data_IF_483237180439
#
_entry.id   IF_483237180439
#
_cell.length_a   1.000
_cell.length_b   1.000
_cell.length_c   1.000
_cell.angle_alpha   90.00
_cell.angle_beta   90.00
_cell.angle_gamma   90.00
#
_symmetry.space_group_name_H-M   'P 1'
#
loop_
_entity.id
_entity.type
_entity.pdbx_description
1 polymer ?
#
# COMPACT_ATOMS: atom_id res chain seq x y z
N UNK A 1 -67.20 -6.82 6.77
CA UNK A 1 -66.61 -7.37 7.00
C UNK A 1 -65.45 -6.34 7.63
N UNK A 2 -65.00 -6.31 8.75
CA UNK A 2 -64.02 -6.04 9.66
C UNK A 2 -64.01 -5.84 11.10
N UNK A 3 -64.14 -7.71 11.41
CA UNK A 3 -64.01 -7.95 13.07
C UNK A 3 -63.16 -9.07 13.78
N UNK A 4 -62.46 -9.73 12.84
CA UNK A 4 -61.73 -10.80 12.75
C UNK A 4 -60.03 -10.39 12.69
N UNK A 5 -59.91 -9.22 12.64
CA UNK A 5 -58.20 -9.19 12.79
C UNK A 5 -57.42 -8.29 13.87
N UNK A 6 -57.90 -8.10 14.84
CA UNK A 6 -57.63 -8.28 15.94
C UNK A 6 -57.58 -8.48 17.18
N UNK A 7 -57.33 -9.97 17.21
CA UNK A 7 -57.66 -10.41 18.24
C UNK A 7 -56.05 -11.20 19.21
N UNK A 8 -55.23 -11.19 17.94
CA UNK A 8 -53.48 -11.63 18.60
C UNK A 8 -53.39 -10.36 19.54
N UNK A 9 -53.52 -8.87 19.47
CA UNK A 9 -53.27 -7.92 20.05
C UNK A 9 -53.97 -7.60 21.32
N UNK A 10 -55.54 -8.61 21.34
CA UNK A 10 -56.35 -8.32 22.45
C UNK A 10 -55.71 -9.26 23.51
N UNK A 11 -55.48 -10.61 23.12
CA UNK A 11 -54.86 -11.70 24.00
C UNK A 11 -53.40 -10.69 24.60
N UNK A 12 -52.59 -10.57 23.76
CA UNK A 12 -51.53 -9.56 24.08
C UNK A 12 -51.89 -8.38 25.66
N UNK A 13 -52.21 -7.76 25.22
CA UNK A 13 -53.04 -6.70 25.91
C UNK A 13 -53.66 -7.13 27.41
N UNK A 14 -54.30 -8.56 27.27
CA UNK A 14 -54.51 -9.40 28.91
C UNK A 14 -53.85 -9.68 29.52
N UNK A 15 -52.92 -10.22 28.73
CA UNK A 15 -51.21 -11.40 29.38
C UNK A 15 -51.01 -10.51 30.52
N UNK A 16 -50.35 -8.80 29.45
CA UNK A 16 -49.89 -7.51 30.00
C UNK A 16 -51.01 -7.52 31.53
N UNK A 17 -52.07 -7.17 31.59
CA UNK A 17 -52.93 -6.32 32.66
C UNK A 17 -52.95 -7.73 33.85
N UNK A 18 -52.74 -9.16 33.64
CA UNK A 18 -52.73 -9.85 34.62
C UNK A 18 -51.52 -10.26 35.24
N UNK A 19 -50.19 -9.58 34.83
CA UNK A 19 -49.21 -9.56 35.57
C UNK A 19 -49.19 -8.28 36.56
N UNK A 20 -48.58 -8.94 37.91
CA UNK A 20 -48.88 -8.16 39.11
C UNK A 20 -47.70 -6.96 39.15
N UNK A 21 -48.17 -6.00 39.65
CA UNK A 21 -48.07 -4.47 39.44
C UNK A 21 -46.75 -3.67 39.82
N UNK A 22 -46.13 -5.34 40.26
CA UNK A 22 -44.30 -4.88 40.88
C UNK A 22 -43.42 -5.67 39.87
N UNK A 23 -44.31 -6.67 39.18
CA UNK A 23 -43.54 -6.45 37.57
C UNK A 23 -43.61 -5.69 36.41
N UNK A 24 -44.81 -5.23 36.07
CA UNK A 24 -44.96 -3.75 35.18
C UNK A 24 -44.10 -3.28 35.48
N UNK A 25 -43.70 -2.11 36.57
CA UNK A 25 -42.97 -0.77 37.09
C UNK A 25 -41.51 -1.66 36.65
N UNK A 26 -40.85 -2.36 36.73
CA UNK A 26 -39.52 -3.72 36.29
C UNK A 26 -39.32 -3.41 34.98
N UNK A 27 -40.38 -3.61 34.34
CA UNK A 27 -40.14 -3.46 32.32
C UNK A 27 -40.31 -2.37 31.94
N UNK A 28 -41.53 -1.09 32.63
CA UNK A 28 -41.06 -0.11 32.41
C UNK A 28 -39.90 1.08 32.49
N UNK A 29 -39.16 0.70 34.05
CA UNK A 29 -37.86 0.98 34.67
C UNK A 29 -36.69 0.32 33.16
N UNK A 30 -36.55 -0.59 32.37
CA UNK A 30 -35.60 -1.35 32.01
C UNK A 30 -35.81 -0.69 30.76
N UNK A 31 -37.27 -0.84 30.08
CA UNK A 31 -37.74 -0.09 29.01
C UNK A 31 -37.15 1.48 28.93
N UNK A 32 -37.51 2.35 29.62
CA UNK A 32 -37.22 3.52 29.82
C UNK A 32 -35.59 3.82 29.61
N UNK A 33 -34.58 3.00 30.15
CA UNK A 33 -33.19 3.06 30.18
C UNK A 33 -32.90 2.22 29.31
N UNK A 34 -33.01 1.68 28.50
CA UNK A 34 -32.70 0.53 27.10
C UNK A 34 -32.59 1.99 25.95
N UNK A 35 -32.85 2.48 25.85
CA UNK A 35 -32.64 4.10 25.33
C UNK A 35 -31.43 5.01 25.27
N UNK A 36 -31.45 5.37 26.67
CA UNK A 36 -29.89 5.67 26.87
C UNK A 36 -29.03 5.41 27.01
N UNK A 37 -29.03 3.73 27.40
CA UNK A 37 -28.50 2.62 26.84
C UNK A 37 -27.66 2.20 25.98
N UNK A 38 -28.46 2.30 24.38
CA UNK A 38 -28.16 2.17 23.36
C UNK A 38 -27.31 3.05 22.90
N UNK A 39 -27.66 4.45 23.22
CA UNK A 39 -26.84 5.96 22.68
C UNK A 39 -25.43 5.82 23.38
N UNK A 40 -25.63 5.00 25.00
CA UNK A 40 -24.06 5.42 25.40
C UNK A 40 -23.46 4.33 24.46
N UNK A 41 -23.56 2.81 24.20
CA UNK A 41 -23.10 2.22 23.43
C UNK A 41 -22.95 2.95 21.68
N UNK A 42 -23.68 3.49 21.48
CA UNK A 42 -23.63 3.71 19.98
C UNK A 42 -22.47 4.89 19.98
N UNK A 43 -22.19 5.65 21.14
CA UNK A 43 -21.27 7.08 21.09
C UNK A 43 -19.52 5.84 21.66
N UNK A 44 -19.85 5.11 22.21
CA UNK A 44 -18.74 4.10 22.47
C UNK A 44 -18.36 3.61 21.37
N UNK A 45 -19.12 2.77 20.77
CA UNK A 45 -18.57 2.35 19.27
C UNK A 45 -17.84 3.22 18.42
N UNK A 46 -18.80 4.67 18.04
CA UNK A 46 -18.14 5.89 17.59
C UNK A 46 -16.95 5.89 17.46
N UNK A 47 -16.85 6.00 18.86
CA UNK A 47 -15.48 6.28 19.34
C UNK A 47 -14.33 5.19 19.26
N UNK A 48 -14.61 3.89 19.12
CA UNK A 48 -13.63 2.78 19.03
C UNK A 48 -13.10 3.36 17.36
N UNK A 49 -14.35 3.26 16.89
CA UNK A 49 -15.03 3.09 15.21
C UNK A 49 -13.04 4.28 14.45
N UNK A 50 -13.43 5.45 14.95
CA UNK A 50 -12.56 7.07 15.05
C UNK A 50 -11.44 6.18 15.57
N UNK A 51 -11.01 5.58 16.58
CA UNK A 51 -9.57 5.22 16.78
C UNK A 51 -8.80 4.13 16.00
N UNK A 52 -9.93 2.71 15.30
CA UNK A 52 -9.69 2.25 13.96
C UNK A 52 -9.00 2.78 13.37
N UNK A 53 -9.96 4.07 12.78
CA UNK A 53 -9.77 4.33 11.30
C UNK A 53 -8.83 4.88 11.37
N UNK A 54 -7.91 5.93 12.52
CA UNK A 54 -6.39 6.88 12.69
C UNK A 54 -5.83 5.38 12.41
N UNK A 55 -5.66 4.54 13.24
CA UNK A 55 -5.08 3.27 13.00
C UNK A 55 -4.59 2.97 11.92
N UNK A 56 -5.80 2.49 11.44
CA UNK A 56 -5.42 1.94 10.01
C UNK A 56 -5.30 2.86 8.43
N UNK A 57 -5.31 4.40 8.27
CA UNK A 57 -5.43 4.91 7.65
C UNK A 57 -3.29 5.08 7.73
N UNK A 58 -2.86 5.01 9.19
CA UNK A 58 -1.14 4.72 9.87
C UNK A 58 -0.74 3.56 8.72
N UNK A 59 -1.43 2.54 9.10
CA UNK A 59 -0.93 1.47 8.18
C UNK A 59 -0.99 1.25 7.23
N UNK A 60 -2.00 1.75 6.38
CA UNK A 60 -1.75 1.52 4.81
C UNK A 60 -1.22 2.45 4.20
N UNK A 61 -0.57 3.63 4.65
CA UNK A 61 0.41 4.53 4.59
C UNK A 61 1.67 3.74 4.54
N UNK A 62 2.11 2.92 5.86
CA UNK A 62 3.60 2.02 5.69
C UNK A 62 3.08 0.78 4.76
N UNK A 63 2.48 0.43 4.84
CA UNK A 63 2.52 -0.58 3.35
C UNK A 63 2.27 -0.05 2.18
N UNK A 64 1.84 0.86 1.98
CA UNK A 64 1.97 1.15 0.68
C UNK A 64 3.61 1.72 0.47
N UNK A 65 4.28 2.80 1.30
CA UNK A 65 5.51 3.10 1.09
C UNK A 65 6.30 1.50 1.38
N UNK A 66 6.35 0.72 2.07
CA UNK A 66 7.09 -0.46 1.90
C UNK A 66 6.87 -1.39 0.04
N UNK A 67 5.62 -1.32 -0.33
CA UNK A 67 5.35 -1.49 -1.54
C UNK A 67 6.59 -0.76 -2.65
N UNK A 68 6.58 0.27 -2.34
CA UNK A 68 7.44 1.24 -3.18
C UNK A 68 8.77 0.69 -3.17
N UNK A 69 8.96 0.94 -1.97
CA UNK A 69 10.71 0.39 -1.17
C UNK A 69 10.94 -1.45 -2.10
N UNK A 70 10.39 -2.32 -2.29
CA UNK A 70 10.03 -3.21 -2.54
C UNK A 70 10.18 -3.59 -4.18
N UNK A 71 9.36 -2.61 -5.17
CA UNK A 71 9.58 -2.63 -6.18
C UNK A 71 11.17 -2.22 -6.29
N UNK A 72 11.50 -0.41 -5.58
CA UNK A 72 12.89 -0.48 -6.04
C UNK A 72 13.89 -1.54 -5.53
N UNK A 73 13.58 -2.32 -4.89
CA UNK A 73 14.93 -3.42 -4.21
C UNK A 73 14.90 -4.70 -5.10
N UNK A 74 13.58 -4.90 -5.32
CA UNK A 74 13.20 -5.89 -6.68
C UNK A 74 13.79 -5.28 -8.16
N UNK A 75 13.75 -4.35 -8.43
CA UNK A 75 14.53 -3.83 -10.16
C UNK A 75 16.37 -4.00 -9.73
N UNK A 76 16.79 -3.67 -8.83
CA UNK A 76 17.79 -3.28 -8.46
C UNK A 76 18.27 -4.50 -8.19
N UNK A 77 18.08 -5.81 -7.58
CA UNK A 77 18.28 -6.86 -7.53
C UNK A 77 17.98 -7.69 -8.60
N UNK A 78 17.41 -7.66 -9.68
CA UNK A 78 17.18 -7.91 -11.17
C UNK A 78 18.54 -7.84 -12.10
N UNK A 79 18.84 -6.19 -11.97
CA UNK A 79 19.93 -5.63 -12.81
C UNK A 79 21.09 -6.19 -12.05
N UNK A 80 21.40 -6.30 -10.32
CA UNK A 80 22.69 -7.47 -10.33
C UNK A 80 22.77 -8.75 -10.65
N UNK A 81 21.52 -9.44 -10.88
CA UNK A 81 21.29 -11.12 -11.02
C UNK A 81 21.46 -11.02 -12.21
N UNK A 82 21.31 -10.30 -13.17
CA UNK A 82 21.26 -10.25 -14.83
C UNK A 82 22.58 -9.54 -15.76
N UNK A 83 23.24 -8.53 -15.20
CA UNK A 83 23.95 -7.83 -15.44
C UNK A 83 23.10 -5.84 -16.84
N UNK A 84 22.07 -6.52 -16.70
CA UNK A 84 21.04 -5.33 -17.78
C UNK A 84 20.05 -5.65 -17.46
N UNK A 85 19.07 -4.54 -17.19
CA UNK A 85 17.70 -4.08 -17.55
C UNK A 85 17.20 -4.49 -18.85
N UNK A 86 16.05 -4.79 -19.28
CA UNK A 86 14.76 -4.30 -20.35
C UNK A 86 14.50 -3.11 -20.37
N UNK A 87 14.00 -2.64 -21.53
CA UNK A 87 13.34 -1.30 -21.51
C UNK A 87 12.33 -1.44 -20.76
N UNK A 88 11.40 -2.93 -21.11
CA UNK A 88 10.54 -3.10 -20.53
C UNK A 88 10.13 -3.18 -18.61
N UNK A 89 11.33 -3.68 -18.20
CA UNK A 89 11.16 -3.88 -16.72
C UNK A 89 11.66 -2.44 -16.04
N UNK A 90 12.83 -1.59 -17.14
CA UNK A 90 12.50 0.03 -16.53
C UNK A 90 11.43 0.85 -16.43
N UNK A 91 10.28 0.55 -17.43
CA UNK A 91 9.19 1.09 -17.32
C UNK A 91 8.19 0.44 -16.62
N UNK A 92 8.44 -0.67 -16.62
CA UNK A 92 7.53 -1.35 -15.72
C UNK A 92 7.55 -0.95 -13.80
N UNK A 93 8.88 -0.85 -13.63
CA UNK A 93 9.80 -0.01 -12.60
C UNK A 93 9.38 1.27 -12.48
N UNK A 94 9.40 1.92 -12.99
CA UNK A 94 8.91 3.54 -13.37
C UNK A 94 7.53 3.66 -12.54
N UNK A 95 6.56 2.60 -13.39
CA UNK A 95 5.30 3.05 -13.18
C UNK A 95 4.84 2.28 -11.75
N UNK A 96 5.40 1.02 -11.34
CA UNK A 96 5.21 0.37 -10.08
C UNK A 96 5.82 1.81 -8.88
N UNK A 97 6.76 2.49 -9.23
CA UNK A 97 7.16 3.13 -8.33
C UNK A 97 6.52 4.83 -8.59
N UNK A 98 5.72 5.16 -8.96
CA UNK A 98 4.65 6.63 -9.22
C UNK A 98 3.97 7.04 -8.62
N UNK A 99 3.59 6.06 -7.56
CA UNK A 99 2.89 6.44 -6.22
C UNK A 99 4.23 7.12 -5.59
N UNK A 100 5.00 7.31 -5.35
CA UNK A 100 6.47 7.53 -4.35
C UNK A 100 6.15 9.18 -4.49
N UNK A 101 5.52 9.96 -5.45
CA UNK A 101 5.56 11.37 -5.26
C UNK A 101 4.32 11.47 -4.27
N UNK A 102 3.48 10.97 -3.85
CA UNK A 102 2.65 11.14 -2.89
C UNK A 102 3.08 10.49 -1.43
N UNK A 103 4.00 9.86 -1.51
CA UNK A 103 4.53 9.35 0.02
C UNK A 103 5.85 9.81 0.29
N UNK A 104 6.48 10.17 -0.20
CA UNK A 104 8.05 10.13 -0.25
C UNK A 104 8.55 11.75 -0.28
N UNK A 105 9.29 11.96 0.15
CA UNK A 105 10.30 13.52 -0.20
C UNK A 105 10.67 13.50 -1.33
N UNK A 106 11.21 15.11 -1.98
CA UNK A 106 12.36 14.89 -3.21
C UNK A 106 13.38 14.07 -3.35
N UNK A 107 14.07 13.75 -2.19
CA UNK A 107 15.21 12.68 -2.19
C UNK A 107 15.07 11.41 -3.04
N UNK A 108 14.27 11.00 -2.42
CA UNK A 108 13.47 9.21 -2.53
C UNK A 108 13.27 9.46 -4.12
N UNK A 109 12.51 10.73 -4.86
CA UNK A 109 12.14 10.56 -5.69
C UNK A 109 13.13 10.56 -7.13
N UNK A 110 14.10 11.69 -6.52
CA UNK A 110 15.51 11.96 -7.23
C UNK A 110 15.82 10.64 -7.55
N UNK A 111 15.83 10.02 -6.26
CA UNK A 111 16.65 8.59 -6.29
C UNK A 111 15.82 7.02 -7.34
N UNK A 112 14.96 7.47 -7.59
CA UNK A 112 14.20 6.63 -7.98
C UNK A 112 14.10 6.72 -9.55
N UNK A 113 14.00 8.51 -9.84
CA UNK A 113 14.30 8.48 -11.06
C UNK A 113 16.03 8.46 -11.85
N UNK A 114 16.81 8.82 -10.89
CA UNK A 114 18.15 8.43 -11.55
C UNK A 114 17.82 6.33 -11.47
N UNK A 115 17.52 5.99 -10.81
CA UNK A 115 17.37 4.96 -10.92
C UNK A 115 16.80 4.07 -12.43
N UNK A 116 15.92 4.42 -13.16
CA UNK A 116 14.79 4.48 -13.81
C UNK A 116 15.84 5.18 -15.18
N UNK A 117 15.99 6.57 -15.01
CA UNK A 117 17.37 6.97 -16.52
C UNK A 117 18.63 5.90 -16.43
N UNK A 118 19.25 5.51 -15.55
CA UNK A 118 20.35 4.71 -15.53
C UNK A 118 19.91 3.50 -16.16
N UNK A 119 18.94 2.80 -16.17
CA UNK A 119 18.00 1.74 -16.20
C UNK A 119 18.55 1.52 -17.53
N UNK A 120 17.77 2.89 -18.45
CA UNK A 120 17.46 2.72 -19.37
C UNK A 120 18.75 2.76 -20.00
N UNK A 121 20.16 3.83 -19.62
CA UNK A 121 21.45 3.86 -20.28
C UNK A 121 21.82 2.61 -20.69
N UNK A 122 21.90 1.76 -19.54
CA UNK A 122 22.22 0.42 -18.85
C UNK A 122 21.84 -0.68 -20.43
N UNK A 123 20.42 -0.19 -20.33
CA UNK A 123 19.82 -1.32 -21.38
C UNK A 123 20.00 -0.95 -22.98
N UNK A 124 20.40 0.79 -23.14
CA UNK A 124 21.38 0.99 -24.36
C UNK A 124 22.15 0.77 -24.81
N UNK A 125 23.35 0.86 -23.68
CA UNK A 125 25.00 0.18 -24.03
C UNK A 125 24.49 -1.29 -24.29
N UNK A 126 23.24 -2.11 -23.31
CA UNK A 126 23.47 -3.56 -23.66
C UNK A 126 23.14 -3.60 -25.35
N UNK A 127 22.06 -2.80 -25.51
CA UNK A 127 21.56 -2.95 -27.31
C UNK A 127 22.59 -2.85 -28.07
N UNK A 128 23.56 -1.52 -27.92
CA UNK A 128 24.88 -1.44 -28.61
C UNK A 128 25.43 -2.53 -29.43
N UNK A 129 25.91 -3.20 -27.77
CA UNK A 129 27.36 -4.29 -27.65
C UNK A 129 26.30 -5.70 -27.94
N UNK A 130 24.97 -5.80 -28.28
CA UNK A 130 24.64 -6.96 -28.49
C UNK A 130 23.12 -6.67 -28.78
N UNK A 131 22.38 -6.18 -30.19
CA UNK A 131 21.04 -5.67 -30.50
C UNK A 131 20.29 -7.41 -30.44
N UNK A 132 18.85 -6.61 -29.78
CA UNK A 132 17.94 -7.64 -29.46
C UNK A 132 17.17 -8.41 -30.86
N UNK A 133 17.37 -7.30 -32.13
CA UNK A 133 16.71 -7.90 -33.34
C UNK A 133 17.98 -8.62 -34.28
N UNK A 134 18.70 -8.57 -33.60
CA UNK A 134 19.86 -9.69 -34.19
C UNK A 134 20.62 -9.55 -35.23
N UNK A 135 20.61 -8.04 -35.17
CA UNK A 135 21.84 -7.56 -36.20
C UNK A 135 22.94 -7.71 -35.64
N UNK A 136 23.91 -6.90 -36.14
CA UNK A 136 25.91 -7.57 -36.13
C UNK A 136 25.50 -6.03 -34.84
N UNK A 137 25.78 -6.17 -33.21
CA UNK A 137 26.64 -5.14 -32.89
C UNK A 137 27.72 -4.65 -32.91
N UNK A 138 28.21 -3.53 -32.31
CA UNK A 138 29.28 -2.81 -32.51
C UNK A 138 30.61 -3.72 -32.94
N UNK A 139 31.33 -3.81 -33.36
CA UNK A 139 32.75 -5.01 -33.90
C UNK A 139 33.75 -4.88 -32.64
N UNK A 140 34.42 -5.54 -33.08
CA UNK A 140 35.52 -5.80 -31.54
C UNK A 140 36.52 -4.69 -31.92
N UNK A 141 36.82 -3.78 -31.11
CA UNK A 141 37.63 -2.14 -31.35
C UNK A 141 37.62 -1.37 -30.22
N UNK A 142 38.10 -0.36 -30.10
CA UNK A 142 38.07 0.89 -29.46
C UNK A 142 37.14 1.11 -28.94
N UNK A 143 36.13 1.41 -29.60
CA UNK A 143 34.22 1.65 -29.11
C UNK A 143 33.59 0.76 -28.72
N UNK A 144 33.64 -0.76 -28.96
CA UNK A 144 33.80 -1.86 -28.11
C UNK A 144 33.62 -1.76 -26.45
N UNK A 145 35.23 -1.70 -26.63
CA UNK A 145 35.87 -1.90 -25.51
C UNK A 145 35.20 -0.16 -24.53
N UNK A 146 35.15 0.69 -24.87
CA UNK A 146 34.65 1.85 -24.63
C UNK A 146 32.95 1.50 -23.52
N UNK A 147 32.11 1.21 -24.64
CA UNK A 147 30.60 0.92 -24.40
C UNK A 147 30.80 -0.61 -23.24
N UNK A 148 31.74 -1.33 -23.22
CA UNK A 148 31.82 -2.27 -22.45
C UNK A 148 32.21 -1.50 -21.21
N UNK A 149 33.39 -0.76 -21.01
CA UNK A 149 33.35 -0.15 -19.49
C UNK A 149 32.59 0.95 -19.10
N UNK A 150 31.61 1.51 -19.97
CA UNK A 150 30.70 2.32 -19.37
C UNK A 150 29.43 1.32 -18.57
N UNK A 151 29.36 0.38 -19.13
CA UNK A 151 28.60 -0.22 -19.27
C UNK A 151 28.73 -1.43 -17.66
N UNK A 152 30.36 -1.62 -17.75
CA UNK A 152 30.48 -1.89 -16.40
C UNK A 152 30.72 -0.79 -15.04
N UNK A 153 30.88 0.46 -15.34
CA UNK A 153 30.46 1.20 -14.28
C UNK A 153 29.61 1.69 -14.11
N UNK A 154 28.48 1.65 -15.04
CA UNK A 154 26.68 1.66 -14.27
C UNK A 154 26.58 0.64 -13.71
N UNK A 155 26.53 -0.98 -13.71
CA UNK A 155 26.07 -1.95 -13.19
C UNK A 155 26.97 -1.65 -11.93
N UNK A 156 28.48 -1.63 -11.74
CA UNK A 156 29.01 -1.42 -10.25
C UNK A 156 28.25 -0.10 -9.48
N UNK A 157 27.83 1.03 -10.07
CA UNK A 157 26.91 1.94 -10.08
C UNK A 157 25.39 1.53 -9.33
N UNK A 158 24.87 0.28 -9.87
CA UNK A 158 23.84 -0.30 -9.38
C UNK A 158 24.09 -1.27 -8.06
N UNK A 159 24.82 -2.05 -8.15
CA UNK A 159 25.20 -2.37 -7.05
C UNK A 159 25.53 -2.04 -5.72
N UNK A 160 25.90 -1.02 -6.10
CA UNK A 160 26.24 -0.03 -4.41
C UNK A 160 24.75 0.67 -4.28
N UNK A 161 23.62 0.70 -5.29
CA UNK A 161 22.34 1.45 -4.86
C UNK A 161 21.66 0.18 -3.92
N UNK A 162 21.87 -0.88 -3.70
CA UNK A 162 21.59 -1.72 -2.42
C UNK A 162 21.22 -1.19 -1.30
N UNK A 163 22.28 -0.55 -0.73
CA UNK A 163 22.71 0.28 0.46
C UNK A 163 22.20 1.42 0.73
N UNK A 164 22.21 2.35 -0.40
CA UNK A 164 22.03 3.91 -0.56
C UNK A 164 20.30 3.57 -0.74
N UNK A 165 19.18 2.79 -1.28
CA UNK A 165 18.22 3.02 -1.22
C UNK A 165 18.14 1.81 -0.09
N UNK A 166 18.71 1.34 0.84
CA UNK A 166 17.56 0.78 2.28
C UNK A 166 18.13 2.17 3.30
N UNK A 167 19.39 2.68 3.18
CA UNK A 167 19.27 3.89 4.20
C UNK A 167 18.53 4.82 3.85
N UNK A 168 18.16 5.39 2.49
CA UNK A 168 17.08 6.46 2.08
C UNK A 168 15.91 5.94 2.52
N UNK A 169 15.15 4.70 1.84
CA UNK A 169 13.99 4.16 2.62
C UNK A 169 13.79 3.99 4.45
N UNK A 170 14.35 3.65 4.83
CA UNK A 170 14.60 3.38 6.20
C UNK A 170 14.26 4.64 7.25
N UNK A 171 15.28 5.46 6.90
CA UNK A 171 14.73 6.75 7.02
C UNK A 171 13.62 7.48 7.22
N UNK A 172 12.81 7.31 6.06
CA UNK A 172 11.24 7.70 6.00
C UNK A 172 10.31 6.85 6.04
N UNK A 173 10.30 5.62 6.37
CA UNK A 173 9.61 4.35 6.35
C UNK A 173 9.56 4.07 7.96
N UNK A 174 10.96 4.24 8.95
CA UNK A 174 11.13 4.07 10.16
C UNK A 174 9.77 4.84 10.70
N UNK A 175 9.18 4.19 11.32
CA UNK A 175 8.51 4.15 12.68
C UNK A 175 9.34 5.05 13.71
N UNK A 176 9.59 6.69 13.67
CA UNK A 176 10.37 7.06 15.00
C UNK A 176 9.80 6.39 15.92
N UNK A 177 9.96 5.73 16.88
CA UNK A 177 9.60 5.08 17.95
C UNK A 177 9.52 6.27 18.99
#
# INVERSE_FOLDING_TARGET
>A
MNKMKNQPEQLFNIAIKSLPESTTSLIDLFSALLTPTIALIMVYIAYQQYKVNEQRLKHETYENRIKIYKSVNKFISQITANGHPTYTECHIFYSEASEAAFLFNSKIITHIEDLYQKGIDLSSLQEELYPSDGSKGIEVGEERTSISQQKSILFKWFVAQLEVSQKLFTAEIGLKK
#
